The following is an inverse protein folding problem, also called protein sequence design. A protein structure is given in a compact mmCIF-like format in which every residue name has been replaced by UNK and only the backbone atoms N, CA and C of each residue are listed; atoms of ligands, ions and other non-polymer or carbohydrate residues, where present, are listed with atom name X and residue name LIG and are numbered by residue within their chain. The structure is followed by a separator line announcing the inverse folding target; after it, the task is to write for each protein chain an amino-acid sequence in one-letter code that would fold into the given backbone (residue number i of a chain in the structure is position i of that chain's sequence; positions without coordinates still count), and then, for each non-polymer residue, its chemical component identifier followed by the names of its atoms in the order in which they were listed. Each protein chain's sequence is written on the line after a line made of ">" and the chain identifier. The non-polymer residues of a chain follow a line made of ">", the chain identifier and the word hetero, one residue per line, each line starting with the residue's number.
data_IF_690982774294
#
_entry.id   IF_690982774294
#
_cell.length_a   1.000
_cell.length_b   1.000
_cell.length_c   1.000
_cell.angle_alpha   90.00
_cell.angle_beta   90.00
_cell.angle_gamma   90.00
#
_symmetry.space_group_name_H-M   'P 1'
#
loop_
_entity.id
_entity.type
_entity.pdbx_description
1 polymer ?
#
# COMPACT_ATOMS: atom_id res chain seq x y z
N UNK A 1 -43.93 -27.47 -14.47
CA UNK A 1 -43.08 -26.73 -13.44
C UNK A 1 -42.86 -25.38 -14.22
N UNK A 2 -43.43 -24.18 -13.36
CA UNK A 2 -44.31 -22.69 -14.56
C UNK A 2 -43.09 -22.32 -14.71
N UNK A 3 -42.69 -21.98 -15.47
CA UNK A 3 -41.70 -20.44 -16.11
C UNK A 3 -41.83 -19.34 -15.02
N UNK A 4 -42.76 -18.79 -14.43
CA UNK A 4 -42.31 -18.10 -12.89
C UNK A 4 -41.73 -18.39 -11.86
N UNK A 5 -41.51 -19.84 -11.58
CA UNK A 5 -40.47 -20.51 -10.55
C UNK A 5 -38.76 -20.52 -11.01
N UNK A 6 -38.18 -19.93 -12.51
CA UNK A 6 -37.15 -20.57 -12.39
C UNK A 6 -36.87 -19.08 -12.74
N UNK A 7 -37.60 -17.94 -13.02
CA UNK A 7 -36.99 -16.46 -12.75
C UNK A 7 -36.71 -15.75 -11.96
N UNK A 8 -36.99 -16.45 -10.24
CA UNK A 8 -36.86 -15.82 -9.03
C UNK A 8 -35.49 -16.39 -8.79
N UNK A 9 -35.10 -17.71 -9.08
CA UNK A 9 -33.42 -17.81 -8.88
C UNK A 9 -32.44 -17.07 -9.25
N UNK A 10 -32.01 -16.83 -10.18
CA UNK A 10 -31.45 -15.85 -10.70
C UNK A 10 -31.25 -14.62 -10.24
N UNK A 11 -31.79 -13.93 -9.75
CA UNK A 11 -31.55 -12.42 -9.36
C UNK A 11 -30.43 -12.40 -7.81
N UNK A 12 -30.54 -13.59 -6.95
CA UNK A 12 -29.98 -13.24 -5.99
C UNK A 12 -28.80 -13.53 -5.77
N UNK A 13 -27.97 -13.71 -6.88
CA UNK A 13 -26.28 -14.02 -7.30
C UNK A 13 -25.29 -12.90 -7.10
N UNK A 14 -26.24 -11.46 -7.44
CA UNK A 14 -25.42 -10.58 -8.03
C UNK A 14 -25.18 -9.56 -6.80
N UNK A 15 -25.32 -9.45 -5.65
CA UNK A 15 -25.19 -8.91 -4.80
C UNK A 15 -24.02 -8.86 -3.84
N UNK A 16 -22.97 -9.74 -4.52
CA UNK A 16 -22.13 -10.21 -3.55
C UNK A 16 -20.84 -8.96 -3.88
N UNK A 17 -20.74 -8.21 -4.65
CA UNK A 17 -19.89 -6.97 -4.99
C UNK A 17 -19.74 -5.87 -4.20
N UNK A 18 -20.95 -5.53 -3.22
CA UNK A 18 -20.85 -4.13 -2.44
C UNK A 18 -20.47 -4.52 -1.08
N UNK A 19 -20.55 -5.31 -0.17
CA UNK A 19 -20.43 -5.89 0.80
C UNK A 19 -18.92 -5.53 1.51
N UNK A 20 -17.92 -5.75 0.58
CA UNK A 20 -16.48 -5.35 1.33
C UNK A 20 -15.93 -4.17 1.67
N UNK A 21 -16.36 -3.07 0.99
CA UNK A 21 -15.94 -2.31 1.26
C UNK A 21 -16.99 -1.16 2.54
N UNK A 22 -18.28 -1.69 2.73
CA UNK A 22 -18.58 -1.27 3.99
C UNK A 22 -18.07 -1.77 4.87
N UNK A 23 -17.90 -3.27 5.08
CA UNK A 23 -16.95 -4.02 6.36
C UNK A 23 -15.54 -3.45 6.52
N UNK A 24 -14.90 -2.40 5.99
CA UNK A 24 -13.26 -2.19 5.85
C UNK A 24 -13.53 -0.75 6.87
N UNK A 25 -14.56 0.30 6.25
CA UNK A 25 -14.95 1.42 7.23
C UNK A 25 -15.40 1.45 8.23
N UNK A 26 -16.35 0.39 8.59
CA UNK A 26 -17.13 0.39 9.63
C UNK A 26 -16.26 -0.56 10.64
N UNK A 27 -15.39 -1.44 10.35
CA UNK A 27 -14.45 -1.77 11.18
C UNK A 27 -13.46 -0.72 11.64
N UNK A 28 -12.88 0.04 11.09
CA UNK A 28 -12.05 1.54 11.41
C UNK A 28 -12.58 2.22 12.24
N UNK A 29 -14.16 2.55 11.74
CA UNK A 29 -14.87 3.46 13.20
C UNK A 29 -15.31 2.73 13.64
N UNK A 30 -15.48 1.41 14.47
CA UNK A 30 -15.65 0.56 15.27
C UNK A 30 -14.69 0.41 15.94
N UNK A 31 -13.43 0.42 15.51
CA UNK A 31 -11.92 0.54 16.65
C UNK A 31 -11.36 1.77 16.69
N UNK A 32 -12.26 2.99 15.67
CA UNK A 32 -11.85 4.80 16.52
C UNK A 32 -10.36 4.49 15.93
N UNK A 33 -9.73 3.79 14.88
CA UNK A 33 -7.94 3.71 14.91
C UNK A 33 -8.31 2.88 12.96
N UNK A 34 -7.25 3.83 12.48
CA UNK A 34 -6.89 3.10 11.00
C UNK A 34 -5.74 2.80 11.56
N UNK A 35 -5.30 1.63 10.79
CA UNK A 35 -4.10 0.42 10.54
C UNK A 35 -3.40 1.23 9.58
N UNK A 36 -2.01 1.73 9.12
CA UNK A 36 -1.71 1.86 8.29
C UNK A 36 -0.25 1.88 7.99
N UNK A 37 -0.12 0.52 6.62
CA UNK A 37 0.89 0.26 6.53
C UNK A 37 1.89 0.87 5.80
N UNK A 38 3.01 1.42 6.81
CA UNK A 38 4.36 1.87 6.43
C UNK A 38 5.46 1.50 6.40
N UNK A 39 6.72 2.23 5.42
CA UNK A 39 7.96 1.86 5.69
C UNK A 39 8.40 1.71 6.96
N UNK A 40 9.50 0.88 6.99
CA UNK A 40 10.48 0.88 8.60
C UNK A 40 11.06 1.67 8.44
N UNK A 41 11.29 2.86 7.45
CA UNK A 41 12.26 3.71 7.65
C UNK A 41 12.90 4.59 6.30
N UNK A 42 12.15 5.15 5.31
CA UNK A 42 12.71 5.55 4.21
C UNK A 42 12.33 7.35 4.59
N UNK A 43 13.40 7.96 4.70
CA UNK A 43 13.45 9.59 4.77
C UNK A 43 12.85 10.11 4.10
N UNK A 44 12.06 11.09 4.10
CA UNK A 44 10.83 11.69 3.34
C UNK A 44 9.82 11.39 3.28
N UNK A 45 9.75 9.68 3.27
CA UNK A 45 7.92 8.85 3.39
C UNK A 45 8.05 8.60 4.78
N UNK A 46 8.57 7.56 5.05
CA UNK A 46 8.16 7.46 6.86
C UNK A 46 9.35 7.51 7.48
N UNK A 47 9.71 7.97 8.29
CA UNK A 47 10.79 7.68 9.03
C UNK A 47 10.73 7.92 10.76
N UNK A 48 11.11 7.55 11.73
CA UNK A 48 10.47 8.04 13.17
C UNK A 48 11.63 8.96 13.17
N UNK A 49 11.32 10.39 13.96
CA UNK A 49 12.14 11.40 14.60
C UNK A 49 12.82 10.95 15.83
N UNK A 50 13.79 11.88 16.64
CA UNK A 50 14.55 11.45 17.41
C UNK A 50 13.62 11.12 18.89
N UNK A 51 12.41 11.10 18.71
CA UNK A 51 11.14 11.10 19.70
C UNK A 51 10.75 10.01 19.32
N UNK A 52 10.49 9.42 18.28
CA UNK A 52 10.25 8.42 18.13
C UNK A 52 8.59 8.23 17.09
N UNK A 53 8.12 9.55 16.83
CA UNK A 53 6.95 9.91 16.21
C UNK A 53 7.23 9.86 14.43
N UNK A 54 6.41 9.04 14.09
CA UNK A 54 6.25 9.13 12.72
C UNK A 54 6.21 10.08 11.76
N UNK A 55 7.20 10.25 10.53
CA UNK A 55 7.04 11.54 9.86
C UNK A 55 7.13 11.21 8.81
N UNK A 56 6.61 12.45 7.47
CA UNK A 56 6.98 11.96 6.08
C UNK A 56 5.82 11.65 5.95
N UNK A 57 5.75 11.82 4.27
CA UNK A 57 5.03 12.07 3.09
C UNK A 57 3.84 10.51 2.85
N UNK A 58 3.97 9.43 3.57
CA UNK A 58 3.41 8.42 3.30
C UNK A 58 2.81 8.47 4.98
N UNK A 59 3.32 8.70 6.22
CA UNK A 59 2.50 8.86 7.23
C UNK A 59 1.29 10.24 7.17
N UNK A 60 1.63 11.39 6.67
CA UNK A 60 1.14 12.16 6.40
C UNK A 60 -0.32 11.71 5.70
N UNK A 61 -0.09 10.73 4.66
CA UNK A 61 -1.37 10.93 3.88
C UNK A 61 -2.40 9.91 4.97
N UNK A 62 -1.81 8.71 5.59
CA UNK A 62 -2.45 7.95 6.42
C UNK A 62 -2.88 8.99 7.30
N UNK A 63 -2.79 10.17 7.86
CA UNK A 63 -3.12 10.90 8.56
C UNK A 63 -4.43 12.19 8.32
N UNK A 64 -4.51 12.27 6.65
CA UNK A 64 -5.32 12.52 5.97
C UNK A 64 -6.23 11.58 5.35
N UNK A 65 -6.23 10.46 5.56
CA UNK A 65 -7.23 9.31 5.41
C UNK A 65 -8.03 9.24 6.81
N UNK A 66 -7.17 9.24 8.06
CA UNK A 66 -7.86 8.93 9.27
C UNK A 66 -8.72 10.14 9.68
N UNK A 67 -8.30 11.54 9.09
CA UNK A 67 -9.12 12.62 9.61
C UNK A 67 -10.68 12.55 8.70
N UNK A 68 -10.42 12.41 7.44
CA UNK A 68 -11.17 11.86 6.54
C UNK A 68 -12.84 10.31 6.69
N UNK A 69 -11.79 9.60 7.47
CA UNK A 69 -12.72 8.44 7.96
C UNK A 69 -12.90 8.42 9.45
N UNK A 70 -12.39 9.68 10.15
CA UNK A 70 -12.61 8.98 12.01
C UNK A 70 -12.95 10.73 12.21
N UNK A 71 -12.70 11.66 11.37
CA UNK A 71 -12.58 12.93 11.81
C UNK A 71 -11.79 13.26 12.95
N UNK A 72 -10.41 12.30 13.00
CA UNK A 72 -9.39 12.91 13.72
C UNK A 72 -7.88 12.62 13.00
N UNK A 73 -6.76 13.27 12.56
CA UNK A 73 -5.95 13.03 12.31
C UNK A 73 -4.80 12.26 12.95
N UNK A 74 -4.95 12.30 14.14
CA UNK A 74 -3.81 11.30 14.89
C UNK A 74 -4.69 10.14 14.95
N UNK A 75 -5.44 9.71 15.23
CA UNK A 75 -6.11 8.34 14.86
C UNK A 75 -5.66 6.94 14.04
N UNK A 76 -4.15 7.22 13.80
CA UNK A 76 -3.57 6.39 13.05
C UNK A 76 -2.76 5.32 14.19
N UNK A 77 -2.89 3.88 13.70
CA UNK A 77 -1.75 2.84 14.13
C UNK A 77 -0.80 2.56 13.15
N UNK A 78 0.47 3.37 12.98
CA UNK A 78 0.91 2.76 11.97
C UNK A 78 1.85 1.45 12.34
N UNK A 79 1.62 0.75 11.00
CA UNK A 79 2.49 -0.78 11.23
C UNK A 79 3.52 -0.88 10.05
N UNK A 80 4.81 -1.24 10.36
CA UNK A 80 5.56 -1.23 9.66
C UNK A 80 5.90 -2.50 8.89
N UNK A 81 6.31 -2.13 7.48
CA UNK A 81 6.00 -3.32 6.47
C UNK A 81 7.64 -3.44 5.87
N UNK A 82 8.11 -4.27 5.03
CA UNK A 82 9.11 -4.27 3.87
C UNK A 82 8.51 -4.40 2.71
N UNK A 83 9.31 -4.42 1.98
CA UNK A 83 8.89 -4.97 0.33
C UNK A 83 8.66 -6.31 0.51
N UNK A 84 8.94 -6.90 0.78
CA UNK A 84 8.87 -8.09 0.89
C UNK A 84 7.65 -8.36 1.58
N UNK A 85 6.51 -7.70 2.76
CA UNK A 85 5.93 -8.51 3.49
C UNK A 85 4.83 -7.51 3.36
N UNK A 86 4.93 -6.60 2.70
CA UNK A 86 3.97 -5.56 2.68
C UNK A 86 2.22 -5.85 2.22
N UNK A 87 2.80 -6.97 1.16
CA UNK A 87 1.05 -7.39 0.33
C UNK A 87 0.62 -8.09 1.35
N UNK A 88 1.72 -9.04 2.20
CA UNK A 88 1.03 -9.95 3.04
C UNK A 88 0.32 -9.53 3.88
N UNK A 89 0.66 -8.17 4.54
CA UNK A 89 0.38 -7.70 5.87
C UNK A 89 -1.07 -6.89 5.33
N UNK A 90 -1.52 -6.13 4.41
CA UNK A 90 -2.38 -5.70 3.57
C UNK A 90 -3.63 -6.82 3.80
N UNK A 91 -3.42 -7.91 3.32
CA UNK A 91 -3.83 -9.26 2.83
C UNK A 91 -4.65 -9.76 3.98
N UNK A 92 -3.74 -9.82 4.78
CA UNK A 92 -3.86 -10.53 5.98
C UNK A 92 -4.91 -9.54 7.06
N UNK A 93 -4.96 -8.55 7.21
CA UNK A 93 -5.62 -7.17 7.63
C UNK A 93 -5.36 -6.96 8.88
N UNK A 94 -3.44 -7.00 8.88
CA UNK A 94 -3.11 -6.43 9.35
C UNK A 94 -2.98 -4.67 9.20
N UNK A 95 -3.21 -4.26 8.41
CA UNK A 95 -3.81 -2.81 8.36
C UNK A 95 -4.43 -2.52 7.26
N UNK A 96 -5.37 -1.76 6.76
CA UNK A 96 -6.44 -1.08 5.83
C UNK A 96 -5.84 -0.80 4.81
N UNK A 97 -4.85 0.03 4.81
CA UNK A 97 -4.51 1.33 3.88
C UNK A 97 -2.74 0.83 3.81
N UNK A 98 -2.10 0.81 2.90
CA UNK A 98 -0.87 0.52 2.29
C UNK A 98 0.04 1.71 1.59
N UNK A 99 -0.13 2.74 2.70
CA UNK A 99 0.95 4.16 2.30
C UNK A 99 2.37 4.00 2.66
N UNK A 100 3.01 3.23 0.78
CA UNK A 100 4.63 3.21 1.17
C UNK A 100 4.92 3.40 -0.36
N UNK A 101 5.97 3.56 -0.84
CA UNK A 101 6.81 3.72 -2.23
C UNK A 101 6.58 2.76 -2.98
N UNK A 102 5.47 2.24 -3.01
CA UNK A 102 4.68 0.41 -3.95
C UNK A 102 4.03 1.33 -5.03
N UNK A 103 5.29 1.23 -6.45
CA UNK A 103 4.97 1.02 -7.71
C UNK A 103 3.37 0.41 -8.15
N UNK A 104 2.77 1.34 -8.81
CA UNK A 104 1.70 0.61 -9.40
C UNK A 104 2.40 0.04 -10.58
N UNK A 105 2.31 -1.42 -10.88
CA UNK A 105 2.40 -2.23 -12.12
C UNK A 105 1.55 -3.11 -12.65
N UNK A 106 1.47 -3.24 -13.52
CA UNK A 106 0.07 -4.58 -14.05
C UNK A 106 0.13 -5.71 -13.47
N UNK A 107 1.53 -6.02 -13.16
CA UNK A 107 1.30 -7.59 -12.42
C UNK A 107 1.09 -7.03 -11.38
N UNK A 108 1.50 -6.91 -10.22
CA UNK A 108 0.41 -5.90 -8.86
C UNK A 108 -1.23 -6.00 -9.21
N UNK A 109 -0.99 -5.42 -9.52
CA UNK A 109 -3.07 -4.72 -10.18
C UNK A 109 -3.66 -6.03 -10.16
N UNK A 110 -3.12 -7.01 -11.37
CA UNK A 110 -3.79 -8.12 -11.50
C UNK A 110 -3.95 -9.37 -10.30
N UNK A 111 -2.15 -9.58 -9.98
CA UNK A 111 -1.99 -10.81 -9.38
C UNK A 111 -1.89 -10.81 -7.80
N UNK A 112 -2.04 -9.82 -7.37
CA UNK A 112 -2.25 -9.08 -5.58
C UNK A 112 -3.75 -9.22 -5.12
N UNK A 113 -4.56 -9.50 -5.70
CA UNK A 113 -6.05 -9.39 -4.71
C UNK A 113 -6.21 -7.97 -4.18
N UNK A 114 -5.20 -6.51 -4.69
CA UNK A 114 -5.59 -5.66 -4.11
C UNK A 114 -5.89 -4.65 -4.71
N UNK A 115 -6.62 -3.60 -4.48
CA UNK A 115 -7.09 -2.19 -5.07
C UNK A 115 -5.81 -1.29 -4.80
N UNK A 116 -5.19 -0.30 -6.05
CA UNK A 116 -4.84 0.68 -6.30
C UNK A 116 -5.15 2.13 -6.57
N UNK A 117 -5.62 2.71 -6.00
CA UNK A 117 -6.34 3.64 -5.45
C UNK A 117 -6.19 4.84 -6.00
N UNK A 118 -4.71 5.63 -6.44
CA UNK A 118 -4.71 6.76 -7.15
C UNK A 118 -2.91 6.78 -7.26
N UNK A 119 -2.39 7.05 -7.73
CA UNK A 119 -0.66 7.82 -7.92
C UNK A 119 -0.93 9.23 -6.84
N UNK A 120 -0.20 8.78 -5.92
CA UNK A 120 0.78 10.04 -5.43
C UNK A 120 1.73 10.27 -5.16
N UNK A 121 2.36 9.68 -6.00
CA UNK A 121 4.06 10.16 -6.47
C UNK A 121 4.43 9.61 -7.46
N UNK A 122 5.26 10.27 -8.91
CA UNK A 122 5.87 9.56 -9.74
C UNK A 122 7.06 9.27 -9.32
N UNK A 123 7.61 8.28 -9.78
CA UNK A 123 9.18 8.18 -8.72
C UNK A 123 10.13 7.30 -10.74
N UNK A 124 11.11 7.23 -10.25
CA UNK A 124 12.64 6.82 -11.83
C UNK A 124 13.31 5.50 -10.71
N UNK A 125 13.60 4.60 -11.17
CA UNK A 125 14.69 3.80 -10.88
C UNK A 125 16.24 4.33 -11.50
N UNK A 126 16.92 3.85 -10.75
CA UNK A 126 18.02 4.49 -11.08
C UNK A 126 19.03 3.55 -10.27
N UNK A 127 20.97 4.10 -10.08
CA UNK A 127 22.10 3.30 -10.01
C UNK A 127 22.89 3.96 -9.05
N UNK A 128 23.34 3.61 -8.01
CA UNK A 128 23.77 4.51 -7.29
C UNK A 128 25.05 3.82 -6.94
N UNK A 129 26.24 4.59 -7.45
CA UNK A 129 27.88 4.13 -7.79
C UNK A 129 28.75 5.08 -6.45
N UNK A 130 29.76 4.18 -6.38
CA UNK A 130 30.83 5.17 -6.13
C UNK A 130 31.48 5.90 -6.99
N UNK A 131 31.81 6.98 -6.68
CA UNK A 131 32.17 8.16 -7.34
C UNK A 131 33.57 7.84 -8.44
N UNK A 132 34.67 7.20 -7.87
CA UNK A 132 35.57 6.59 -8.25
C UNK A 132 35.61 5.44 -9.08
N UNK A 133 34.34 5.12 -9.06
CA UNK A 133 34.32 3.95 -10.26
C UNK A 133 34.23 4.46 -11.57
N UNK A 134 34.15 6.02 -11.94
CA UNK A 134 33.92 6.51 -13.10
C UNK A 134 32.87 6.40 -14.33
N UNK A 135 31.80 5.47 -13.33
CA UNK A 135 30.77 5.26 -14.79
C UNK A 135 30.15 6.38 -14.72
N UNK A 136 29.46 6.21 -16.00
CA UNK A 136 27.96 7.36 -16.31
C UNK A 136 26.98 7.61 -17.00
N UNK A 137 27.07 5.69 -17.26
CA UNK A 137 25.56 5.49 -17.31
C UNK A 137 25.42 4.13 -17.29
N UNK A 138 24.21 3.44 -16.80
CA UNK A 138 24.01 2.33 -16.54
C UNK A 138 24.78 1.39 -17.44
N UNK A 139 24.96 1.73 -18.53
CA UNK A 139 25.22 0.72 -19.78
C UNK A 139 26.84 0.40 -19.63
N UNK A 140 26.98 1.14 -18.58
CA UNK A 140 28.78 0.88 -18.49
C UNK A 140 29.27 0.16 -17.07
N UNK A 141 28.10 -0.60 -16.76
CA UNK A 141 28.13 -1.81 -15.64
C UNK A 141 27.96 -3.14 -16.25
N UNK A 142 28.31 -3.62 -17.04
CA UNK A 142 28.73 -4.85 -17.65
C UNK A 142 29.17 -5.32 -16.76
N UNK A 143 29.20 -6.75 -16.50
CA UNK A 143 30.01 -7.88 -15.87
C UNK A 143 29.98 -7.18 -13.90
N UNK A 144 29.48 -5.91 -13.63
CA UNK A 144 29.32 -5.72 -11.91
C UNK A 144 28.11 -6.46 -11.21
N UNK A 145 28.46 -6.05 -10.13
CA UNK A 145 27.96 -6.60 -9.19
C UNK A 145 26.59 -5.98 -8.48
N UNK A 146 25.37 -5.94 -8.65
CA UNK A 146 24.47 -5.04 -8.72
C UNK A 146 23.56 -5.67 -7.03
N UNK A 147 23.53 -5.06 -6.28
CA UNK A 147 22.64 -5.18 -4.87
C UNK A 147 21.16 -3.88 -5.49
N UNK A 148 20.38 -5.22 -5.00
CA UNK A 148 18.76 -4.55 -5.04
C UNK A 148 17.67 -4.72 -3.57
N UNK A 149 16.90 -4.20 -3.44
CA UNK A 149 15.88 -4.47 -2.40
C UNK A 149 15.04 -5.53 -3.05
N UNK A 150 14.70 -6.53 -2.10
CA UNK A 150 13.82 -7.80 -2.55
C UNK A 150 12.39 -7.05 -1.85
N UNK A 151 11.81 -7.58 -3.46
CA UNK A 151 10.61 -7.54 -3.31
C UNK A 151 10.10 -5.90 -4.02
N UNK A 152 10.99 -5.15 -4.98
CA UNK A 152 10.80 -4.21 -5.29
C UNK A 152 10.39 -4.34 -6.65
N UNK A 153 10.75 -3.49 -7.77
CA UNK A 153 10.12 -3.57 -9.22
C UNK A 153 11.63 -3.56 -9.84
#
# INVERSE_FOLDING_TARGET
>A
MNMKTLMAATIAAATLGTAATAATLDEVRSRGKLNCIINTGLAGFAAPDDKGNWMGFDVDFCRAVAAAALGDADAVNYVTATGKTRFTKLRSGEGEVLSRNTTWTFSRDVDLQQTFIGVNYYDGQGFIVKKDLGVTSAKELDGASICIQTGTT
#
